data_IF_747425661304
#
_entry.id   IF_747425661304
#
_cell.length_a   1.000
_cell.length_b   1.000
_cell.length_c   1.000
_cell.angle_alpha   90.00
_cell.angle_beta   90.00
_cell.angle_gamma   90.00
#
_symmetry.space_group_name_H-M   'P 1'
#
loop_
_entity.id
_entity.type
_entity.pdbx_description
1 polymer ?
#
# COMPACT_ATOMS: atom_id res chain seq x y z
N UNK A 1 40.30 29.72 14.38
CA UNK A 1 39.96 30.83 14.36
C UNK A 1 39.76 29.98 12.84
N UNK A 2 39.13 31.11 11.37
CA UNK A 2 38.24 30.83 10.41
C UNK A 2 37.19 29.99 10.24
N UNK A 3 36.07 30.63 9.31
CA UNK A 3 35.46 31.44 9.03
C UNK A 3 33.89 31.53 8.87
N UNK A 4 33.25 32.41 9.22
CA UNK A 4 31.49 32.26 8.39
C UNK A 4 32.01 32.37 7.53
N UNK A 5 30.95 31.69 6.31
CA UNK A 5 30.38 31.79 4.78
C UNK A 5 28.79 32.17 5.32
N UNK A 6 28.22 32.97 3.90
CA UNK A 6 27.27 33.93 4.07
C UNK A 6 26.28 33.41 4.09
N UNK A 7 24.89 34.25 5.41
CA UNK A 7 23.81 33.67 5.35
C UNK A 7 23.01 34.39 3.95
N UNK A 8 22.77 33.60 3.09
CA UNK A 8 21.84 33.84 2.07
C UNK A 8 20.57 34.39 2.31
N UNK A 9 20.76 35.37 2.13
CA UNK A 9 18.89 36.35 2.45
C UNK A 9 17.68 36.03 1.47
N UNK A 10 16.55 35.19 2.18
CA UNK A 10 15.34 35.41 1.64
C UNK A 10 14.53 34.04 1.55
N UNK A 11 14.16 33.83 2.78
CA UNK A 11 13.09 32.75 2.79
C UNK A 11 11.69 33.03 1.91
N UNK A 12 12.09 32.61 0.72
CA UNK A 12 10.42 32.11 0.13
C UNK A 12 11.13 30.42 0.29
N UNK A 13 9.79 30.70 0.73
CA UNK A 13 9.70 29.01 1.63
C UNK A 13 10.22 27.71 0.32
N UNK A 14 10.33 26.64 0.06
CA UNK A 14 10.33 25.39 -0.63
C UNK A 14 9.75 25.41 -2.20
N UNK A 15 7.82 26.21 -1.31
CA UNK A 15 7.32 26.71 -2.76
C UNK A 15 7.05 27.43 -3.13
N UNK A 16 7.35 28.50 -2.73
CA UNK A 16 7.04 29.95 -2.90
C UNK A 16 6.66 30.20 -4.28
N UNK A 17 5.33 30.69 -5.09
CA UNK A 17 5.04 31.17 -6.26
C UNK A 17 4.46 29.96 -6.89
N UNK A 18 4.72 28.75 -6.17
CA UNK A 18 4.08 27.68 -7.05
C UNK A 18 2.34 27.46 -6.77
N UNK A 19 1.64 27.49 -7.62
CA UNK A 19 -0.05 26.76 -7.31
C UNK A 19 0.36 25.53 -6.42
N UNK A 20 -0.75 24.88 -6.04
CA UNK A 20 -1.25 24.19 -5.19
C UNK A 20 -1.22 22.83 -5.93
N UNK A 21 -1.86 22.70 -7.30
CA UNK A 21 -0.89 21.65 -8.40
C UNK A 21 0.13 21.69 -8.53
N UNK A 22 1.44 22.52 -8.91
CA UNK A 22 2.37 22.80 -9.58
C UNK A 22 3.33 21.72 -7.95
N UNK A 23 2.85 22.28 -6.61
CA UNK A 23 2.99 21.42 -6.07
C UNK A 23 2.87 19.85 -5.88
N UNK A 24 1.69 19.78 -6.42
CA UNK A 24 0.80 18.42 -6.30
C UNK A 24 2.08 17.67 -7.34
N UNK A 25 1.93 18.33 -8.64
CA UNK A 25 2.80 17.54 -9.39
C UNK A 25 3.90 17.07 -8.96
N UNK A 26 4.79 17.93 -8.39
CA UNK A 26 5.94 17.82 -8.44
C UNK A 26 5.97 16.36 -6.90
N UNK A 27 5.53 16.35 -6.31
CA UNK A 27 4.83 14.99 -4.90
C UNK A 27 5.24 13.74 -5.63
N UNK A 28 3.57 14.05 -6.95
CA UNK A 28 3.72 12.70 -7.45
C UNK A 28 4.78 12.22 -8.30
N UNK A 29 5.73 13.02 -8.73
CA UNK A 29 6.76 12.80 -9.73
C UNK A 29 7.97 12.26 -9.21
N UNK A 30 8.08 13.18 -7.99
CA UNK A 30 9.02 12.75 -6.47
C UNK A 30 8.53 11.17 -6.29
N UNK A 31 7.62 10.98 -5.94
CA UNK A 31 7.25 9.69 -5.75
C UNK A 31 7.17 8.74 -6.83
N UNK A 32 7.50 8.98 -7.78
CA UNK A 32 7.06 8.08 -9.03
C UNK A 32 8.37 7.33 -9.42
N UNK A 33 9.38 8.29 -8.56
CA UNK A 33 11.21 8.32 -8.80
C UNK A 33 11.89 7.85 -7.58
N UNK A 34 10.80 7.42 -6.91
CA UNK A 34 11.48 7.11 -5.81
C UNK A 34 11.39 5.35 -5.94
N UNK A 35 12.77 4.69 -5.10
CA UNK A 35 12.85 3.12 -5.52
C UNK A 35 12.21 2.42 -4.42
N UNK A 36 11.59 2.73 -3.30
CA UNK A 36 10.72 1.90 -2.71
C UNK A 36 9.90 2.96 -2.10
N UNK A 37 8.14 2.56 -1.51
CA UNK A 37 7.19 3.76 -0.59
C UNK A 37 7.06 2.39 0.30
N UNK A 38 6.72 3.11 1.52
CA UNK A 38 6.23 2.72 2.59
C UNK A 38 4.72 3.14 2.84
N UNK A 39 3.87 2.33 2.23
CA UNK A 39 2.09 2.93 2.43
C UNK A 39 1.50 2.18 3.77
N UNK A 40 1.09 3.04 4.32
CA UNK A 40 0.02 2.92 5.62
C UNK A 40 -1.02 3.39 5.71
N UNK A 41 -2.21 2.89 5.77
CA UNK A 41 -3.82 3.92 5.36
C UNK A 41 -5.04 2.37 6.28
N UNK A 42 -5.74 2.75 6.44
CA UNK A 42 -7.34 2.62 6.90
C UNK A 42 -8.03 2.67 5.57
N UNK A 43 -8.90 1.76 5.77
CA UNK A 43 -9.86 1.69 4.65
C UNK A 43 -11.59 0.64 5.27
N UNK A 44 -12.02 0.61 4.31
CA UNK A 44 -13.26 0.09 4.71
C UNK A 44 -13.80 -1.27 4.12
N UNK A 45 -13.86 -2.29 4.64
CA UNK A 45 -14.07 -3.57 3.71
C UNK A 45 -15.06 -4.31 4.28
N UNK A 46 -16.43 -4.72 3.47
CA UNK A 46 -17.76 -4.97 4.44
C UNK A 46 -18.49 -3.95 5.36
N UNK A 47 -18.05 -2.97 5.51
CA UNK A 47 -18.50 -2.07 6.11
C UNK A 47 -17.56 -2.08 7.97
N UNK A 48 -16.36 -3.12 7.83
CA UNK A 48 -15.32 -3.66 8.76
C UNK A 48 -14.08 -2.08 8.56
N UNK A 49 -13.54 -1.61 9.29
CA UNK A 49 -12.56 -1.19 9.60
C UNK A 49 -11.05 -1.85 9.08
N UNK A 50 -10.45 -1.96 8.02
CA UNK A 50 -9.44 -2.64 7.88
C UNK A 50 -8.03 -1.66 7.88
N UNK A 51 -6.99 -2.05 8.63
CA UNK A 51 -5.60 -1.48 8.28
C UNK A 51 -4.83 -2.33 6.94
N UNK A 52 -3.88 -1.57 6.62
CA UNK A 52 -3.18 -1.85 5.52
C UNK A 52 -1.71 -0.97 5.69
N UNK A 53 -0.71 -1.94 6.19
CA UNK A 53 0.84 -1.99 5.74
C UNK A 53 1.56 -2.22 4.85
N UNK A 54 2.18 -1.40 3.97
CA UNK A 54 2.69 -2.28 2.68
C UNK A 54 4.00 -1.87 2.53
N UNK A 55 5.26 -2.49 1.93
CA UNK A 55 6.02 -2.00 1.00
C UNK A 55 6.46 -1.99 -0.18
N UNK A 56 6.47 -1.15 -1.24
CA UNK A 56 6.72 -1.73 -2.25
C UNK A 56 7.72 -0.99 -3.21
N UNK A 57 7.96 -2.07 -4.12
CA UNK A 57 9.23 -0.98 -5.03
C UNK A 57 8.71 -1.08 -6.29
N UNK A 58 9.64 -0.25 -7.16
CA UNK A 58 9.60 0.00 -8.67
C UNK A 58 9.50 -1.14 -9.10
N UNK A 59 9.78 -2.88 -8.95
CA UNK A 59 9.93 -3.64 -9.58
C UNK A 59 8.48 -4.77 -9.61
N UNK A 60 7.56 -4.02 -8.80
CA UNK A 60 6.16 -4.38 -8.20
C UNK A 60 6.14 -5.89 -7.15
N UNK A 61 7.77 -5.67 -6.38
CA UNK A 61 7.83 -6.99 -5.07
C UNK A 61 7.41 -5.79 -4.08
N UNK A 62 6.58 -6.66 -3.58
CA UNK A 62 5.64 -6.14 -2.13
C UNK A 62 5.96 -7.01 -1.30
N UNK A 63 5.80 -6.35 0.37
CA UNK A 63 5.26 -7.10 1.54
C UNK A 63 4.81 -6.27 2.31
N UNK A 64 3.77 -6.88 3.11
CA UNK A 64 3.16 -5.89 4.14
C UNK A 64 1.67 -6.83 4.61
N UNK A 65 1.24 -6.14 5.70
CA UNK A 65 0.19 -6.84 6.31
C UNK A 65 -1.09 -6.64 6.04
N UNK A 66 -2.50 -6.80 5.89
CA UNK A 66 -3.40 -6.29 5.75
C UNK A 66 -4.32 -7.10 7.41
N UNK A 67 -4.45 -6.21 7.98
CA UNK A 67 -5.51 -6.54 9.73
C UNK A 67 -6.77 -5.64 9.77
N UNK A 68 -7.91 -6.90 10.05
CA UNK A 68 -9.35 -6.08 10.64
C UNK A 68 -9.66 -6.67 11.70
N UNK A 69 -10.89 -6.46 12.34
CA UNK A 69 -10.93 -6.74 13.58
C UNK A 69 -11.34 -8.59 13.81
N UNK A 70 -11.15 -9.19 12.88
CA UNK A 70 -11.51 -10.84 13.23
C UNK A 70 -10.30 -11.13 12.15
N UNK A 71 -9.38 -10.71 11.48
CA UNK A 71 -8.14 -11.65 11.18
C UNK A 71 -7.31 -10.65 10.86
N UNK A 72 -6.22 -11.22 10.17
CA UNK A 72 -4.87 -10.15 9.82
C UNK A 72 -4.31 -11.24 8.79
N UNK A 73 -3.76 -11.00 7.69
CA UNK A 73 -2.98 -11.73 6.51
C UNK A 73 -1.60 -11.20 6.66
N UNK A 74 -0.63 -11.81 6.23
CA UNK A 74 1.29 -11.20 5.34
C UNK A 74 0.91 -11.47 4.54
N UNK A 75 1.17 -10.66 3.35
CA UNK A 75 1.48 -10.82 1.98
C UNK A 75 2.43 -10.63 1.25
N UNK A 76 3.06 -11.38 0.61
CA UNK A 76 4.39 -11.30 -0.44
C UNK A 76 4.05 -11.01 -1.84
N UNK A 77 4.56 -10.66 -2.62
CA UNK A 77 4.85 -10.13 -4.14
C UNK A 77 5.69 -10.42 -4.39
N UNK A 78 6.30 -11.35 -5.29
CA UNK A 78 7.63 -11.56 -6.01
C UNK A 78 7.48 -11.73 -7.39
N UNK A 79 7.70 -10.68 -8.46
CA UNK A 79 7.13 -10.32 -9.81
C UNK A 79 5.76 -10.52 -9.92
N UNK A 80 5.06 -11.43 -10.80
CA UNK A 80 3.47 -11.52 -10.67
C UNK A 80 2.97 -12.42 -9.67
N UNK A 81 3.86 -12.60 -8.53
CA UNK A 81 3.02 -14.41 -7.64
C UNK A 81 3.06 -13.45 -6.75
N UNK A 82 1.66 -13.30 -5.77
CA UNK A 82 0.97 -13.20 -4.44
C UNK A 82 1.25 -14.49 -4.15
N UNK A 83 1.91 -14.13 -2.41
CA UNK A 83 1.87 -15.09 -1.33
C UNK A 83 0.87 -14.17 -0.07
N UNK A 84 -0.15 -15.56 0.29
CA UNK A 84 -0.63 -14.69 1.95
C UNK A 84 -0.66 -15.83 2.57
N UNK A 85 0.23 -15.47 4.02
CA UNK A 85 -0.03 -16.14 4.97
C UNK A 85 -0.69 -15.58 6.33
N UNK A 86 -1.37 -16.49 7.03
CA UNK A 86 -2.74 -15.98 7.80
C UNK A 86 -2.83 -16.92 8.50
N UNK A 87 -3.47 -16.74 9.50
CA UNK A 87 -4.42 -17.86 10.90
C UNK A 87 -5.38 -18.70 10.14
N UNK A 88 -6.06 -19.20 11.27
CA UNK A 88 -7.59 -20.53 10.85
C UNK A 88 -8.50 -19.51 10.60
N UNK A 89 -8.43 -18.22 10.96
CA UNK A 89 -10.00 -17.35 11.22
C UNK A 89 -9.87 -16.99 10.07
N UNK A 90 -8.83 -16.61 8.75
CA UNK A 90 -8.71 -15.96 7.96
C UNK A 90 -8.87 -16.75 6.96
N UNK A 91 -8.54 -18.27 6.74
CA UNK A 91 -8.88 -19.46 5.90
C UNK A 91 -9.92 -19.55 6.19
N UNK A 92 -10.75 -19.91 7.32
CA UNK A 92 -12.31 -19.98 7.97
C UNK A 92 -12.74 -19.01 6.53
N UNK A 93 -12.85 -17.82 6.87
CA UNK A 93 -13.88 -16.91 6.48
C UNK A 93 -13.71 -16.74 4.96
N UNK A 94 -12.62 -17.27 4.33
CA UNK A 94 -12.12 -16.91 2.95
C UNK A 94 -12.84 -18.28 2.49
N UNK A 95 -12.54 -18.97 3.08
CA UNK A 95 -12.71 -20.86 2.24
C UNK A 95 -14.32 -20.63 2.66
N UNK A 96 -15.37 -20.20 3.63
CA UNK A 96 -16.59 -20.09 3.34
C UNK A 96 -17.27 -19.47 2.74
N UNK A 97 -16.66 -18.11 2.09
CA UNK A 97 -17.01 -16.99 1.20
C UNK A 97 -17.39 -17.56 0.01
N UNK A 98 -16.00 -18.90 -0.61
CA UNK A 98 -16.11 -19.50 -1.38
C UNK A 98 -16.64 -20.75 -1.52
N UNK A 99 -17.49 -21.11 -0.63
CA UNK A 99 -18.18 -22.64 -0.39
C UNK A 99 -17.72 -23.64 -0.08
N UNK A 100 -16.44 -23.48 0.01
CA UNK A 100 -14.98 -24.35 -0.45
C UNK A 100 -14.66 -25.08 1.43
N UNK A 101 -14.93 -24.60 2.76
CA UNK A 101 -14.87 -24.43 4.04
C UNK A 101 -14.74 -25.79 4.15
N UNK A 102 -13.34 -26.56 4.60
CA UNK A 102 -13.44 -27.94 5.20
C UNK A 102 -12.14 -27.76 6.37
N UNK A 103 -12.18 -27.70 7.34
CA UNK A 103 -11.59 -28.21 8.78
C UNK A 103 -10.34 -28.49 8.32
N UNK A 104 -10.36 -29.92 7.53
CA UNK A 104 -8.96 -30.35 7.32
C UNK A 104 -7.68 -29.10 6.31
N UNK A 105 -8.84 -28.19 5.34
CA UNK A 105 -8.38 -27.57 4.47
C UNK A 105 -7.59 -26.57 5.13
N UNK A 106 -8.01 -25.44 6.06
CA UNK A 106 -7.96 -24.63 6.95
C UNK A 106 -7.00 -24.97 7.91
N UNK A 107 -6.55 -26.79 8.40
CA UNK A 107 -5.70 -26.82 9.30
C UNK A 107 -4.04 -27.12 8.30
N UNK A 108 -4.09 -27.29 6.85
CA UNK A 108 -3.11 -27.15 5.76
C UNK A 108 -2.95 -25.67 5.40
N UNK A 109 -3.80 -24.87 5.94
CA UNK A 109 -3.36 -23.32 5.25
C UNK A 109 -2.59 -22.87 6.38
N UNK A 110 -3.12 -22.71 7.53
CA UNK A 110 -2.98 -21.99 8.76
C UNK A 110 -1.69 -21.76 9.21
N UNK A 111 -0.86 -20.64 8.68
CA UNK A 111 0.36 -19.99 9.24
C UNK A 111 1.47 -20.68 8.28
N UNK A 112 0.53 -20.96 6.85
CA UNK A 112 1.74 -21.06 5.49
C UNK A 112 1.78 -20.36 4.87
N UNK A 113 2.92 -19.87 3.77
CA UNK A 113 2.56 -19.21 2.88
C UNK A 113 1.62 -19.96 1.82
N UNK A 114 0.40 -19.61 1.36
CA UNK A 114 -0.10 -20.14 0.22
C UNK A 114 -0.31 -19.00 -0.98
N UNK A 115 -0.13 -20.06 -2.06
CA UNK A 115 0.05 -18.99 -3.55
C UNK A 115 -1.13 -18.65 -3.88
N UNK A 116 -1.70 -17.12 -4.03
CA UNK A 116 -2.83 -16.38 -4.22
C UNK A 116 -2.98 -16.79 -6.31
N UNK A 117 -3.68 -16.82 -6.19
CA UNK A 117 -4.74 -16.93 -7.75
C UNK A 117 -4.76 -15.62 -8.12
N UNK A 118 -4.02 -15.06 -9.36
CA UNK A 118 -4.12 -13.44 -9.62
C UNK A 118 -5.09 -12.57 -9.82
N UNK A 119 -6.24 -12.89 -9.20
CA UNK A 119 -7.80 -12.37 -8.62
C UNK A 119 -8.23 -12.21 -7.42
N UNK A 120 -8.02 -13.07 -6.55
CA UNK A 120 -8.33 -13.46 -5.04
C UNK A 120 -7.26 -13.33 -4.17
N UNK A 121 -6.43 -12.28 -4.48
CA UNK A 121 -5.49 -11.67 -3.06
C UNK A 121 -6.34 -10.69 -2.76
N UNK A 122 -7.23 -9.96 -3.56
CA UNK A 122 -8.09 -8.67 -3.11
C UNK A 122 -6.92 -7.11 -2.86
N UNK A 123 -5.23 -7.07 -3.34
CA UNK A 123 -4.58 -6.16 -2.95
C UNK A 123 -3.71 -6.10 -4.01
N UNK A 124 -3.53 -6.60 -5.13
CA UNK A 124 -2.93 -6.64 -6.33
C UNK A 124 -2.90 -5.42 -6.50
N UNK A 125 -3.73 -4.29 -6.41
CA UNK A 125 -4.01 -3.25 -6.69
C UNK A 125 -3.16 -2.03 -5.66
N UNK A 126 -2.83 -3.09 -4.33
CA UNK A 126 -1.83 -2.45 -3.05
C UNK A 126 -0.13 -2.06 -3.53
N UNK A 127 -0.24 -3.51 -4.12
CA UNK A 127 1.08 -3.63 -4.34
C UNK A 127 1.59 -3.37 -5.98
N UNK A 128 0.88 -2.63 -6.58
CA UNK A 128 1.11 -1.63 -7.46
C UNK A 128 1.53 -0.55 -7.42
N UNK A 129 2.66 0.32 -6.77
CA UNK A 129 2.90 1.46 -6.53
C UNK A 129 1.80 2.72 -7.74
N UNK A 130 2.30 2.51 -9.11
CA UNK A 130 1.74 2.97 -9.75
C UNK A 130 0.29 3.93 -9.79
N UNK A 131 -0.71 2.24 -9.75
CA UNK A 131 -1.50 2.39 -9.32
C UNK A 131 -2.40 3.40 -8.36
N UNK A 132 -1.99 2.54 -7.26
CA UNK A 132 -2.20 3.46 -6.18
C UNK A 132 -1.90 5.20 -6.21
N UNK A 133 -0.26 5.23 -6.43
CA UNK A 133 -0.19 7.00 -7.13
C UNK A 133 -1.12 7.65 -7.93
N UNK A 134 -1.71 6.70 -8.97
CA UNK A 134 -2.91 7.12 -10.21
C UNK A 134 -3.73 7.50 -9.20
N UNK A 135 -4.52 6.67 -8.44
CA UNK A 135 -5.43 6.71 -7.53
C UNK A 135 -5.61 8.18 -6.43
N UNK A 136 -4.66 8.17 -5.84
CA UNK A 136 -4.13 9.16 -5.21
C UNK A 136 -4.33 10.78 -5.84
N UNK A 137 -4.08 10.72 -7.26
CA UNK A 137 -3.48 12.02 -8.05
C UNK A 137 -5.05 12.18 -8.86
N UNK A 138 -6.00 11.23 -8.93
CA UNK A 138 -7.28 11.60 -9.05
C UNK A 138 -8.49 12.23 -9.21
N UNK A 139 -8.41 12.59 -7.27
CA UNK A 139 -8.76 14.06 -7.00
C UNK A 139 -8.27 15.19 -6.93
N UNK A 140 -8.37 16.01 -7.88
CA UNK A 140 -8.13 17.46 -7.62
C UNK A 140 -8.83 18.66 -7.40
N UNK A 141 -10.12 18.43 -6.51
CA UNK A 141 -11.18 19.09 -6.46
C UNK A 141 -10.40 20.01 -5.14
N UNK A 142 -10.09 19.75 -4.53
CA UNK A 142 -8.77 20.39 -3.34
C UNK A 142 -7.50 21.24 -3.95
N UNK A 143 -7.15 21.16 -4.86
CA UNK A 143 -6.03 22.17 -5.69
C UNK A 143 -6.29 22.97 -5.95
N UNK A 144 -8.04 24.18 -6.25
CA UNK A 144 -7.41 25.06 -6.74
C UNK A 144 -8.22 26.06 -6.06
N UNK A 145 -7.12 26.01 -4.78
CA UNK A 145 -7.24 27.43 -3.82
C UNK A 145 -6.34 28.56 -4.03
#
# INVERSE_FOLDING_TARGET
MRTGGPRGSGDKGAFAGKSADEIAAAAVEATRLAESVHITGTGQQQGQEMKLDFSVDNQDNCTGTVSGPQAEADVLQVGQRVYVRAEKEFWENLLKAQGAASEKAVDKLAGKWVKSAPKQAGTEGMCDKQAVLAALDSDKSERNE
#
